data_IF_736099417359
#
_entry.id   IF_736099417359
#
_cell.length_a   1.000
_cell.length_b   1.000
_cell.length_c   1.000
_cell.angle_alpha   90.00
_cell.angle_beta   90.00
_cell.angle_gamma   90.00
#
_symmetry.space_group_name_H-M   'P 1'
#
loop_
_entity.id
_entity.type
_entity.pdbx_description
1 polymer ?
#
# COMPACT_ATOMS: atom_id res chain seq x y z
N UNK A 1 17.31 -1.04 -72.58
CA UNK A 1 16.05 -1.50 -72.28
C UNK A 1 15.41 -2.31 -71.46
N UNK A 2 15.68 -3.79 -71.64
CA UNK A 2 15.38 -4.69 -70.79
C UNK A 2 15.87 -4.81 -69.24
N UNK A 3 16.93 -4.38 -69.62
CA UNK A 3 17.54 -4.43 -67.74
C UNK A 3 16.90 -3.57 -67.30
N UNK A 4 16.82 -2.28 -67.74
CA UNK A 4 15.80 -1.13 -66.66
C UNK A 4 14.27 -1.58 -66.36
N UNK A 5 14.02 -2.66 -67.16
CA UNK A 5 12.66 -3.01 -66.86
C UNK A 5 12.78 -4.09 -65.55
N UNK A 6 13.79 -4.84 -65.41
CA UNK A 6 13.64 -5.82 -64.41
C UNK A 6 14.52 -5.01 -63.07
N UNK A 7 15.02 -3.90 -63.33
CA UNK A 7 15.36 -3.60 -61.96
C UNK A 7 14.22 -2.36 -61.03
N UNK A 8 13.09 -2.06 -62.72
CA UNK A 8 12.03 -1.69 -61.78
C UNK A 8 11.13 -2.35 -60.94
N UNK A 9 10.95 -3.98 -61.72
CA UNK A 9 10.22 -4.51 -60.72
C UNK A 9 10.88 -5.07 -59.75
N UNK A 10 11.78 -5.02 -59.66
CA UNK A 10 12.47 -5.49 -58.05
C UNK A 10 12.09 -4.56 -57.13
N UNK A 11 12.40 -3.12 -57.32
CA UNK A 11 12.09 -2.37 -56.75
C UNK A 11 10.45 -1.93 -56.43
N UNK A 12 9.87 -2.66 -57.27
CA UNK A 12 8.21 -2.24 -57.07
C UNK A 12 7.99 -3.39 -56.19
N UNK A 13 9.09 -4.99 -55.80
CA UNK A 13 8.43 -5.86 -55.29
C UNK A 13 8.95 -5.83 -53.65
N UNK A 14 10.19 -4.54 -53.13
CA UNK A 14 10.49 -4.16 -52.01
C UNK A 14 9.24 -3.24 -51.56
N UNK A 15 9.02 -2.57 -52.18
CA UNK A 15 7.89 -1.72 -51.78
C UNK A 15 6.67 -2.10 -51.52
N UNK A 16 6.25 -3.23 -52.09
CA UNK A 16 5.20 -3.91 -51.34
C UNK A 16 5.29 -4.93 -50.09
N UNK A 17 6.09 -4.92 -49.66
CA UNK A 17 6.77 -5.91 -47.88
C UNK A 17 6.56 -4.89 -46.74
N UNK A 18 5.64 -3.24 -47.08
CA UNK A 18 5.93 -2.51 -45.92
C UNK A 18 4.40 -2.77 -45.83
N UNK A 19 4.27 -3.88 -44.92
CA UNK A 19 3.19 -4.25 -44.35
C UNK A 19 3.42 -3.85 -42.61
N UNK A 20 2.24 -2.86 -42.57
CA UNK A 20 2.29 -2.00 -40.86
C UNK A 20 2.72 -2.42 -40.00
N UNK A 21 3.76 -2.56 -39.53
CA UNK A 21 3.85 -3.40 -38.15
C UNK A 21 3.21 -2.64 -36.87
N UNK A 22 1.84 -2.94 -36.92
CA UNK A 22 1.18 -2.65 -35.69
C UNK A 22 1.77 -2.63 -35.00
N UNK A 23 2.84 -2.26 -33.33
CA UNK A 23 2.94 -2.87 -32.21
C UNK A 23 1.42 -3.37 -31.88
N UNK A 24 1.25 -4.82 -31.39
CA UNK A 24 -0.14 -5.50 -31.24
C UNK A 24 -0.32 -5.12 -29.28
N UNK A 25 -0.93 -3.69 -29.06
CA UNK A 25 -0.97 -3.33 -27.70
C UNK A 25 -1.67 -4.68 -27.25
N UNK A 26 -1.54 -5.05 -25.94
CA UNK A 26 -1.67 -6.42 -25.16
C UNK A 26 -2.29 -5.49 -23.89
N UNK A 27 -3.63 -5.55 -23.36
CA UNK A 27 -3.55 -4.95 -22.80
C UNK A 27 -4.65 -5.70 -21.45
N UNK A 28 -4.32 -5.55 -20.04
CA UNK A 28 -5.11 -6.77 -19.32
C UNK A 28 -5.81 -5.93 -18.04
N UNK A 29 -6.57 -6.29 -17.01
CA UNK A 29 -7.01 -5.61 -15.74
C UNK A 29 -6.61 -6.41 -14.85
N UNK A 30 -6.12 -5.77 -13.83
CA UNK A 30 -6.79 -6.57 -12.59
C UNK A 30 -7.17 -5.85 -11.16
N UNK A 31 -8.05 -6.59 -10.51
CA UNK A 31 -8.64 -6.29 -9.26
C UNK A 31 -7.80 -6.57 -7.95
N UNK A 32 -6.79 -5.30 -7.77
CA UNK A 32 -6.13 -5.83 -6.76
C UNK A 32 -6.38 -5.97 -5.11
N UNK A 33 -7.64 -5.25 -5.01
CA UNK A 33 -8.35 -5.42 -3.78
C UNK A 33 -8.92 -6.92 -4.46
N UNK A 34 -9.64 -7.42 -4.87
CA UNK A 34 -9.82 -8.69 -5.07
C UNK A 34 -8.75 -9.63 -4.93
N UNK A 35 -7.81 -9.50 -5.15
CA UNK A 35 -6.55 -10.02 -4.84
C UNK A 35 -5.93 -10.15 -4.04
N UNK A 36 -5.45 -9.15 -2.93
CA UNK A 36 -5.49 -8.98 -1.93
C UNK A 36 -6.67 -9.91 -0.10
N UNK A 37 -7.66 -9.65 -0.80
CA UNK A 37 -8.52 -10.19 0.14
C UNK A 37 -8.73 -11.74 -0.38
N UNK A 38 -8.73 -12.15 -1.28
CA UNK A 38 -8.73 -13.15 -2.02
C UNK A 38 -7.02 -14.59 -1.94
N UNK A 39 -6.53 -13.76 -1.83
CA UNK A 39 -4.80 -14.40 -1.78
C UNK A 39 -4.76 -15.40 0.06
N UNK A 40 -4.49 -16.33 0.17
CA UNK A 40 -4.11 -17.11 1.61
C UNK A 40 -3.38 -16.35 2.07
N UNK A 41 -2.71 -15.30 1.82
CA UNK A 41 -1.77 -14.15 2.40
C UNK A 41 -2.59 -13.05 3.44
N UNK A 42 -3.38 -12.89 2.55
CA UNK A 42 -4.98 -11.76 2.52
C UNK A 42 -5.93 -12.33 3.87
N UNK A 43 -5.74 -13.76 2.99
CA UNK A 43 -7.20 -14.38 4.09
C UNK A 43 -6.72 -14.44 5.91
N UNK A 44 -5.12 -14.99 5.77
CA UNK A 44 -4.39 -15.60 6.93
C UNK A 44 -4.39 -13.76 8.22
N UNK A 45 -3.85 -13.03 6.86
CA UNK A 45 -3.58 -11.50 7.77
C UNK A 45 -5.12 -11.14 8.22
N UNK A 46 -5.60 -10.75 7.54
CA UNK A 46 -7.18 -10.88 7.77
C UNK A 46 -7.65 -11.68 9.47
N UNK A 47 -7.67 -12.64 9.27
CA UNK A 47 -8.06 -14.01 10.56
C UNK A 47 -7.03 -13.37 11.32
N UNK A 48 -5.77 -13.39 11.32
CA UNK A 48 -4.76 -12.95 12.56
C UNK A 48 -5.04 -11.31 13.43
N UNK A 49 -5.29 -9.95 11.93
CA UNK A 49 -5.95 -9.35 12.39
C UNK A 49 -7.10 -9.07 13.40
N UNK A 50 -8.09 -10.15 12.79
CA UNK A 50 -9.37 -10.24 13.70
C UNK A 50 -9.58 -10.80 14.96
N UNK A 51 -8.04 -11.39 15.49
CA UNK A 51 -7.92 -12.30 16.78
C UNK A 51 -7.15 -11.37 17.45
N UNK A 52 -6.55 -10.69 17.31
CA UNK A 52 -5.75 -9.49 17.37
C UNK A 52 -6.97 -8.11 18.17
N UNK A 53 -8.18 -7.91 17.38
CA UNK A 53 -8.63 -7.03 17.88
C UNK A 53 -9.74 -7.87 18.83
N UNK A 54 -10.03 -8.77 19.01
CA UNK A 54 -10.94 -9.32 20.12
C UNK A 54 -9.71 -9.44 21.27
N UNK A 55 -8.32 -9.85 21.32
CA UNK A 55 -7.86 -9.50 22.36
C UNK A 55 -7.58 -8.67 22.80
N UNK A 56 -7.40 -7.61 21.75
CA UNK A 56 -7.44 -6.43 22.26
C UNK A 56 -8.65 -5.58 23.20
N UNK A 57 -9.83 -6.42 22.68
CA UNK A 57 -11.14 -5.69 23.16
C UNK A 57 -11.37 -6.31 24.67
N UNK A 58 -11.21 -7.75 24.33
CA UNK A 58 -11.12 -8.34 25.89
C UNK A 58 -10.39 -7.87 26.84
N UNK A 59 -9.26 -7.31 26.68
CA UNK A 59 -7.85 -6.77 27.41
C UNK A 59 -9.22 -5.02 27.83
N UNK A 60 -8.59 -4.22 27.09
CA UNK A 60 -9.89 -2.95 27.16
C UNK A 60 -11.14 -3.05 27.85
N UNK A 61 -11.92 -4.02 27.85
CA UNK A 61 -13.00 -4.16 28.52
C UNK A 61 -12.73 -4.69 30.38
N UNK A 62 -11.66 -5.51 30.47
CA UNK A 62 -11.16 -5.73 31.48
C UNK A 62 -10.68 -4.68 32.43
N UNK A 63 -9.71 -3.98 31.93
CA UNK A 63 -9.27 -2.50 32.32
C UNK A 63 -10.55 -1.32 32.53
N UNK A 64 -11.72 -1.12 31.54
CA UNK A 64 -12.59 -0.36 31.97
C UNK A 64 -13.42 -0.90 32.85
N UNK A 65 -13.85 -2.09 33.21
CA UNK A 65 -14.35 -2.95 34.31
C UNK A 65 -13.43 -2.62 35.77
N UNK A 66 -12.47 -2.36 35.99
CA UNK A 66 -11.82 -2.20 36.77
C UNK A 66 -11.59 -1.08 37.28
N UNK A 67 -11.55 -0.03 36.32
CA UNK A 67 -11.62 1.78 36.56
C UNK A 67 -13.11 1.67 37.30
N UNK A 68 -13.98 1.26 36.53
CA UNK A 68 -15.34 1.37 37.01
C UNK A 68 -15.39 0.72 38.43
N UNK A 69 -15.32 -0.11 38.55
CA UNK A 69 -15.28 -1.23 39.80
C UNK A 69 -14.41 -0.30 41.04
N UNK A 70 -13.44 0.41 40.80
CA UNK A 70 -12.78 1.60 41.88
C UNK A 70 -13.27 2.51 42.02
N UNK A 71 -14.45 3.20 40.85
CA UNK A 71 -15.37 4.43 41.14
C UNK A 71 -15.68 4.14 41.76
N UNK A 72 -17.19 3.26 41.94
CA UNK A 72 -17.82 2.63 42.09
C UNK A 72 -17.66 1.93 44.08
N UNK A 73 -16.46 1.55 44.14
CA UNK A 73 -15.91 1.69 45.80
C UNK A 73 -15.78 2.90 46.30
N UNK A 74 -15.23 3.85 45.98
CA UNK A 74 -15.01 4.98 46.31
C UNK A 74 -16.45 5.68 46.10
N UNK A 75 -17.03 5.90 45.61
CA UNK A 75 -18.81 6.40 45.83
C UNK A 75 -19.37 6.27 46.84
N UNK A 76 -19.74 4.36 46.51
CA UNK A 76 -20.61 3.77 47.70
C UNK A 76 -19.71 3.54 49.24
N UNK A 77 -18.33 3.23 49.26
CA UNK A 77 -17.75 3.02 50.43
C UNK A 77 -17.08 3.94 50.78
N UNK A 78 -16.68 4.98 50.53
CA UNK A 78 -15.98 5.89 50.69
C UNK A 78 -15.83 6.91 51.72
N UNK A 79 -17.18 7.17 52.16
CA UNK A 79 -17.63 7.80 53.54
C UNK A 79 -17.32 7.04 54.45
N UNK A 80 -17.44 5.60 54.03
CA UNK A 80 -17.07 4.89 55.62
C UNK A 80 -15.43 4.36 55.21
N UNK A 81 -14.90 4.76 54.63
CA UNK A 81 -13.16 4.23 54.78
C UNK A 81 -12.52 5.02 55.69
N UNK A 82 -11.24 4.79 56.29
CA UNK A 82 -10.33 5.84 56.20
C UNK A 82 -9.95 6.85 55.62
N UNK A 83 -9.32 7.50 55.99
CA UNK A 83 -8.48 9.31 55.51
C UNK A 83 -7.81 8.17 54.14
N UNK A 84 -6.41 7.44 54.97
CA UNK A 84 -5.06 7.25 54.08
C UNK A 84 -6.05 6.14 52.99
N UNK A 85 -6.98 5.34 53.40
CA UNK A 85 -7.92 4.01 53.09
C UNK A 85 -8.42 4.59 51.50
N UNK A 86 -8.72 5.68 51.70
CA UNK A 86 -9.75 6.32 50.88
C UNK A 86 -9.05 7.51 49.39
N UNK A 87 -7.56 7.64 50.10
CA UNK A 87 -6.30 8.35 49.72
C UNK A 87 -6.14 7.42 48.64
N UNK A 88 -5.32 6.47 48.89
CA UNK A 88 -5.07 5.14 48.09
C UNK A 88 -5.91 4.38 47.31
N UNK A 89 -7.39 4.49 47.33
CA UNK A 89 -8.17 3.73 46.29
C UNK A 89 -8.24 4.94 45.38
N UNK A 90 -8.32 6.26 45.66
CA UNK A 90 -8.53 7.63 44.82
C UNK A 90 -7.30 7.87 43.93
N UNK A 91 -6.04 7.51 44.15
CA UNK A 91 -4.61 7.41 43.66
C UNK A 91 -4.71 6.65 42.62
N UNK A 92 -5.25 5.05 43.29
CA UNK A 92 -5.17 3.93 42.26
C UNK A 92 -6.17 4.14 41.40
N UNK A 93 -7.33 4.84 41.31
CA UNK A 93 -8.32 4.56 40.40
C UNK A 93 -7.97 5.67 39.12
N UNK A 94 -6.97 7.06 39.84
CA UNK A 94 -6.37 7.91 38.96
C UNK A 94 -5.43 7.36 38.23
N UNK A 95 -4.53 6.51 38.77
CA UNK A 95 -3.57 5.69 38.00
C UNK A 95 -4.23 4.59 36.43
N UNK A 96 -5.38 3.93 37.12
CA UNK A 96 -6.08 3.22 36.33
C UNK A 96 -6.85 3.78 35.44
N UNK A 97 -7.39 4.82 35.23
CA UNK A 97 -7.92 5.28 34.76
C UNK A 97 -7.20 6.20 33.29
N UNK A 98 -5.74 6.95 33.66
CA UNK A 98 -4.69 7.23 32.95
C UNK A 98 -4.33 5.97 32.38
N UNK A 99 -4.15 5.00 32.74
CA UNK A 99 -3.12 3.66 32.10
C UNK A 99 -4.38 3.37 30.75
N UNK A 100 -5.78 3.47 31.12
CA UNK A 100 -6.78 2.88 29.95
C UNK A 100 -6.80 4.27 28.93
N UNK A 101 -7.07 5.36 29.35
CA UNK A 101 -7.10 6.05 27.78
C UNK A 101 -5.68 5.70 27.20
N UNK A 102 -4.24 5.79 27.71
CA UNK A 102 -3.53 5.54 26.91
C UNK A 102 -3.33 4.40 26.78
N UNK A 103 -4.10 2.81 26.66
CA UNK A 103 -3.86 1.95 26.48
C UNK A 103 -5.03 1.71 24.86
N UNK A 104 -6.08 2.80 25.48
CA UNK A 104 -6.88 2.39 24.53
C UNK A 104 -6.20 3.45 22.99
N UNK A 105 -5.36 4.78 23.32
CA UNK A 105 -4.99 5.05 21.97
C UNK A 105 -3.57 4.21 21.45
N UNK A 106 -3.02 3.66 22.35
CA UNK A 106 -1.78 2.79 21.88
C UNK A 106 -2.21 2.07 21.02
N UNK A 107 -3.37 1.00 21.61
CA UNK A 107 -4.00 -0.17 20.84
C UNK A 107 -4.92 0.36 19.43
N UNK A 108 -5.06 1.76 19.05
CA UNK A 108 -5.70 2.33 17.85
C UNK A 108 -4.31 2.03 17.07
N UNK A 109 -3.57 3.31 17.71
CA UNK A 109 -2.14 3.51 16.96
C UNK A 109 -1.63 2.45 16.23
N UNK A 110 -1.70 0.78 17.09
CA UNK A 110 -0.80 -0.46 16.75
C UNK A 110 -1.94 -1.13 16.11
N UNK A 111 -3.01 -1.35 15.90
CA UNK A 111 -3.79 -1.74 15.02
C UNK A 111 -3.57 -0.95 13.64
N UNK A 112 -3.64 0.04 13.60
CA UNK A 112 -3.17 0.75 11.92
C UNK A 112 -2.49 0.41 11.74
N UNK A 113 -1.02 0.56 12.55
CA UNK A 113 0.40 0.43 12.14
C UNK A 113 0.43 -0.84 11.49
N UNK A 114 -0.54 -1.76 11.78
CA UNK A 114 -0.14 -3.54 11.49
C UNK A 114 -0.74 -3.82 10.44
N UNK A 115 -1.99 -3.43 10.54
CA UNK A 115 -2.61 -3.47 9.08
C UNK A 115 -2.42 -2.74 8.47
N UNK A 116 -1.69 -1.70 7.85
CA UNK A 116 -0.80 -0.91 6.97
C UNK A 116 0.85 -1.88 6.85
N UNK A 117 1.73 -2.16 7.70
CA UNK A 117 2.04 -2.99 7.55
C UNK A 117 2.25 -4.08 6.68
N UNK A 118 1.36 -4.65 6.81
CA UNK A 118 1.16 -6.12 6.19
C UNK A 118 0.45 -6.14 4.84
N UNK A 119 -0.67 -5.19 4.98
CA UNK A 119 -1.11 -5.03 3.69
C UNK A 119 -0.16 -4.19 2.78
N UNK A 120 0.51 -3.40 3.03
CA UNK A 120 1.71 -2.97 2.12
C UNK A 120 2.33 -3.77 1.41
N UNK A 121 3.10 -5.19 2.39
CA UNK A 121 3.72 -6.12 2.17
C UNK A 121 3.32 -7.05 1.21
N UNK A 122 1.98 -7.24 1.15
CA UNK A 122 0.83 -8.70 0.40
C UNK A 122 1.03 -7.51 -1.12
N UNK A 123 0.57 -5.89 -0.87
CA UNK A 123 0.39 -4.66 -2.44
C UNK A 123 2.01 -5.06 -2.67
N UNK A 124 3.14 -5.30 -2.18
CA UNK A 124 4.04 -5.57 -2.97
C UNK A 124 4.08 -6.54 -3.44
N UNK A 125 3.96 -7.89 -3.18
CA UNK A 125 4.15 -8.75 -3.74
C UNK A 125 3.77 -9.14 -4.60
N UNK A 126 2.40 -8.76 -4.60
CA UNK A 126 1.14 -8.71 -5.59
C UNK A 126 1.89 -7.57 -6.54
N UNK A 127 2.50 -6.64 -6.65
CA UNK A 127 3.14 -5.52 -7.58
C UNK A 127 3.93 -6.43 -8.94
N UNK A 128 4.89 -7.50 -7.74
CA UNK A 128 5.93 -8.39 -8.83
C UNK A 128 5.08 -9.08 -9.36
N UNK A 129 4.52 -9.90 -8.81
CA UNK A 129 3.07 -10.81 -9.45
C UNK A 129 2.51 -10.40 -10.85
N UNK A 130 1.99 -9.41 -10.56
CA UNK A 130 1.31 -8.62 -11.72
C UNK A 130 2.36 -8.21 -12.85
N UNK A 131 3.87 -8.20 -12.51
CA UNK A 131 4.80 -7.50 -13.31
C UNK A 131 5.31 -8.55 -14.07
N UNK A 132 5.38 -9.92 -12.97
CA UNK A 132 6.00 -11.31 -14.12
C UNK A 132 5.21 -11.77 -14.73
N UNK A 133 3.42 -11.67 -14.37
CA UNK A 133 2.34 -11.88 -15.35
C UNK A 133 2.32 -11.44 -16.56
N UNK A 134 2.19 -9.83 -16.75
CA UNK A 134 2.67 -9.00 -17.84
C UNK A 134 3.73 -9.28 -18.76
N UNK A 135 4.81 -9.50 -18.09
CA UNK A 135 6.06 -9.86 -18.58
C UNK A 135 6.06 -10.90 -19.56
N UNK A 136 5.65 -12.07 -19.22
CA UNK A 136 5.53 -13.45 -19.28
C UNK A 136 4.63 -13.92 -20.49
N UNK A 137 2.96 -12.99 -20.39
CA UNK A 137 2.20 -12.59 -20.89
C UNK A 137 2.05 -12.03 -22.34
N UNK A 138 3.47 -10.88 -22.59
CA UNK A 138 3.63 -9.78 -23.06
C UNK A 138 2.32 -9.38 -23.28
N UNK A 139 2.10 -8.55 -21.89
CA UNK A 139 1.27 -7.17 -22.03
C UNK A 139 2.14 -6.27 -22.08
N UNK A 140 1.42 -5.47 -22.44
CA UNK A 140 2.30 -3.81 -22.71
C UNK A 140 2.24 -3.22 -22.03
N UNK A 141 0.40 -3.04 -20.91
CA UNK A 141 0.09 -2.67 -19.95
C UNK A 141 -0.77 -3.28 -18.75
N UNK A 142 -0.85 -3.75 -17.61
CA UNK A 142 -1.79 -3.75 -16.81
C UNK A 142 -2.72 -2.32 -16.34
N UNK A 143 -3.90 -2.45 -16.32
CA UNK A 143 -4.67 -1.62 -15.25
C UNK A 143 -5.21 -1.93 -13.71
N UNK A 144 -5.52 -1.24 -13.23
CA UNK A 144 -6.39 -1.58 -12.13
C UNK A 144 -7.82 -1.29 -12.28
N UNK A 145 -8.61 -2.35 -11.85
CA UNK A 145 -10.45 -2.53 -11.85
C UNK A 145 -10.69 -1.10 -11.73
N UNK A 146 -10.64 -0.67 -10.45
CA UNK A 146 -11.10 0.53 -10.18
C UNK A 146 -11.07 2.29 -10.78
N UNK A 147 -10.17 2.16 -11.94
CA UNK A 147 -9.55 2.87 -13.14
C UNK A 147 -10.35 2.89 -13.92
N UNK A 148 -10.87 1.76 -14.61
CA UNK A 148 -11.47 1.48 -15.69
C UNK A 148 -13.10 1.10 -15.34
N UNK A 149 -14.22 1.89 -16.40
CA UNK A 149 -15.53 1.60 -16.21
C UNK A 149 -15.68 0.44 -16.57
N UNK A 150 -15.21 -0.41 -18.17
CA UNK A 150 -15.45 -1.62 -18.33
C UNK A 150 -14.53 -2.50 -19.25
N UNK A 151 -14.30 -3.81 -19.15
CA UNK A 151 -13.04 -4.51 -19.81
C UNK A 151 -14.05 -5.66 -19.89
N UNK A 152 -13.64 -6.65 -21.22
CA UNK A 152 -14.16 -8.00 -21.44
C UNK A 152 -13.16 -8.80 -20.50
N UNK A 153 -13.55 -9.25 -19.98
CA UNK A 153 -13.59 -10.35 -18.75
C UNK A 153 -12.39 -12.12 -18.83
N UNK A 154 -12.11 -11.83 -20.87
CA UNK A 154 -10.96 -12.44 -21.08
C UNK A 154 -9.54 -11.68 -20.74
N UNK A 155 -9.80 -10.50 -20.46
CA UNK A 155 -8.85 -9.19 -19.86
C UNK A 155 -8.47 -9.27 -18.82
N UNK A 156 -9.16 -9.84 -17.80
CA UNK A 156 -9.06 -9.87 -16.25
C UNK A 156 -8.35 -11.23 -15.80
N UNK A 157 -7.01 -10.82 -15.37
CA UNK A 157 -5.97 -12.06 -14.48
C UNK A 157 -5.95 -11.83 -13.12
N UNK A 158 -7.32 -11.54 -12.75
CA UNK A 158 -7.55 -11.29 -10.72
C UNK A 158 -6.61 -12.89 -10.75
N UNK A 159 -7.35 -13.64 -11.22
CA UNK A 159 -7.43 -15.42 -11.12
C UNK A 159 -6.22 -15.63 -11.13
N UNK A 160 -5.67 -15.41 -12.07
CA UNK A 160 -4.51 -16.00 -12.33
C UNK A 160 -3.06 -15.25 -11.26
N UNK A 161 -3.64 -13.77 -11.11
CA UNK A 161 -2.86 -13.39 -10.04
C UNK A 161 -2.85 -14.14 -8.98
N UNK A 162 -3.80 -14.35 -8.12
CA UNK A 162 -4.25 -15.28 -7.06
C UNK A 162 -3.66 -16.29 -6.83
N UNK A 163 -4.20 -17.19 -8.09
CA UNK A 163 -3.11 -18.48 -8.21
C UNK A 163 -1.87 -18.64 -7.94
N UNK A 164 -1.20 -17.50 -8.32
CA UNK A 164 0.05 -17.22 -8.89
C UNK A 164 0.81 -16.41 -7.41
N UNK A 165 0.41 -15.80 -6.71
CA UNK A 165 0.37 -15.42 -5.02
C UNK A 165 0.62 -16.68 -4.35
N UNK A 166 -0.67 -17.94 -4.41
CA UNK A 166 -0.59 -18.74 -3.57
C UNK A 166 0.35 -19.66 -3.92
N UNK A 167 0.37 -20.11 -5.24
CA UNK A 167 1.90 -20.79 -5.67
C UNK A 167 3.03 -20.63 -5.32
N UNK A 168 3.33 -19.33 -5.01
CA UNK A 168 4.53 -18.56 -4.64
C UNK A 168 4.99 -19.55 -3.49
N UNK A 169 4.48 -19.88 -2.34
CA UNK A 169 4.86 -19.94 -0.86
C UNK A 169 5.36 -18.61 -0.07
N UNK A 170 5.08 -17.94 -0.63
CA UNK A 170 5.88 -16.83 -0.57
C UNK A 170 5.17 -16.30 1.23
N UNK A 171 6.53 -16.26 2.04
CA UNK A 171 6.11 -15.37 3.33
C UNK A 171 5.72 -14.07 3.02
N UNK A 172 4.68 -13.16 3.75
CA UNK A 172 4.34 -11.93 3.41
C UNK A 172 5.40 -10.94 3.54
N UNK A 173 5.78 -10.48 2.13
CA UNK A 173 7.00 -9.33 1.90
C UNK A 173 7.90 -10.20 1.05
N UNK A 174 8.13 -11.39 1.16
CA UNK A 174 9.83 -12.02 0.47
C UNK A 174 9.59 -12.00 -0.47
N UNK A 175 8.75 -11.95 -1.73
CA UNK A 175 9.05 -11.37 -2.61
C UNK A 175 9.70 -10.54 -3.10
N UNK A 176 10.01 -9.23 -2.52
CA UNK A 176 10.80 -7.85 -2.43
C UNK A 176 12.08 -7.87 -1.97
N UNK A 177 12.19 -9.01 -1.15
CA UNK A 177 13.65 -8.44 -0.35
C UNK A 177 15.18 -8.94 -1.43
N UNK A 178 15.06 -9.80 -2.51
CA UNK A 178 15.86 -10.19 -3.55
C UNK A 178 16.11 -8.71 -4.26
N UNK A 179 15.32 -7.75 -4.58
CA UNK A 179 14.92 -7.07 -5.33
C UNK A 179 15.85 -5.37 -5.18
N UNK A 180 16.05 -4.95 -4.11
CA UNK A 180 16.85 -4.17 -3.83
C UNK A 180 18.39 -3.57 -3.92
N UNK A 181 19.29 -4.77 -4.61
CA UNK A 181 20.08 -4.98 -4.92
C UNK A 181 20.53 -4.24 -6.12
N UNK A 182 19.42 -4.01 -7.10
CA UNK A 182 19.76 -4.06 -8.32
C UNK A 182 19.17 -2.89 -9.20
N UNK A 183 18.38 -2.01 -8.47
CA UNK A 183 17.91 -0.83 -9.08
C UNK A 183 18.85 -0.33 -9.62
N UNK A 184 19.77 0.58 -10.65
CA UNK A 184 20.51 1.52 -10.89
C UNK A 184 19.44 1.95 -11.68
N UNK A 185 19.11 3.38 -11.37
CA UNK A 185 18.58 4.22 -11.94
C UNK A 185 19.19 4.25 -13.70
N UNK A 186 18.26 4.63 -14.72
CA UNK A 186 18.72 5.03 -15.96
C UNK A 186 19.01 6.28 -15.77
N UNK A 187 20.75 6.62 -16.17
CA UNK A 187 21.36 7.85 -16.61
C UNK A 187 20.65 8.47 -16.41
N UNK A 188 20.06 9.59 -15.51
CA UNK A 188 19.23 10.67 -15.53
C UNK A 188 19.96 11.50 -16.51
N UNK A 189 19.07 12.03 -18.16
CA UNK A 189 19.32 12.85 -18.46
C UNK A 189 19.65 14.16 -18.07
N UNK A 190 21.04 14.64 -18.26
CA UNK A 190 21.38 15.76 -17.19
C UNK A 190 20.15 16.58 -17.16
N UNK A 191 19.84 16.84 -15.92
CA UNK A 191 19.31 18.27 -15.91
C UNK A 191 19.82 19.24 -15.99
N UNK A 192 19.15 20.70 -16.94
CA UNK A 192 19.75 21.47 -17.29
C UNK A 192 20.06 22.58 -15.91
N UNK A 193 21.09 23.06 -15.93
CA UNK A 193 21.82 24.19 -14.87
C UNK A 193 20.96 24.61 -14.74
N UNK A 194 20.94 25.19 -13.27
CA UNK A 194 19.93 25.81 -12.32
C UNK A 194 20.44 27.25 -13.03
N UNK A 195 19.54 28.05 -14.27
CA UNK A 195 19.50 29.64 -14.30
C UNK A 195 19.70 30.24 -13.10
N UNK A 196 20.09 31.14 -13.04
CA UNK A 196 20.55 32.24 -11.69
C UNK A 196 19.58 33.77 -12.45
N UNK A 197 18.29 33.41 -12.73
CA UNK A 197 17.48 34.12 -12.54
C UNK A 197 17.11 34.34 -11.31
N UNK A 198 17.26 35.53 -10.30
CA UNK A 198 16.42 36.01 -9.00
C UNK A 198 17.58 37.19 -7.78
N UNK A 199 18.23 38.37 -8.66
CA UNK A 199 18.94 38.99 -7.59
C UNK A 199 18.32 40.39 -8.54
N UNK A 200 17.45 41.07 -8.31
CA UNK A 200 16.77 41.87 -8.65
C UNK A 200 15.73 42.81 -8.11
N UNK A 201 16.06 42.93 -6.96
CA UNK A 201 14.40 43.65 -6.61
C UNK A 201 14.52 43.78 -4.80
N UNK A 202 15.54 44.71 -4.39
CA UNK A 202 15.44 45.71 -3.22
C UNK A 202 16.17 46.81 -3.33
N UNK A 203 15.63 48.09 -4.22
CA UNK A 203 15.54 49.44 -3.90
C UNK A 203 14.53 49.66 -2.69
N UNK A 204 15.28 49.74 -1.88
CA UNK A 204 14.25 50.67 -0.43
C UNK A 204 14.39 52.35 -0.79
N UNK A 205 13.12 52.66 -1.40
CA UNK A 205 12.64 54.28 -1.45
C UNK A 205 13.35 54.69 -0.42
N UNK A 206 13.73 55.81 0.12
CA UNK A 206 14.19 56.79 0.72
C UNK A 206 13.06 57.33 1.02
N UNK A 207 12.02 57.57 1.76
CA UNK A 207 11.34 58.85 1.85
C UNK A 207 11.25 59.45 3.44
N UNK A 208 11.74 60.41 3.26
CA UNK A 208 11.65 61.87 4.48
C UNK A 208 11.30 62.62 4.25
N UNK A 209 10.34 63.34 5.13
CA UNK A 209 9.62 64.17 5.21
C UNK A 209 7.95 63.76 5.20
#
# INVERSE_FOLDING_TARGET
MRQWLTLGALLMAVLAVSAPAHAQVRLAYVDVQRALNECDAGKRAKNEFQNKIQSLDSRLQREQNEVQGLKDEIEKKGMLMQPDQRQNLQDEYIKKAKDLDRNLKDARDDLQRQDNEVTGKILHDLGIIIRNIGEQSGYTMVLEKGSILWGASNLDITDQVIRSYNSSHAQIGSLGEGATARYEPPPSAAAPASSEFGSAAAKRSTISR
#
